data_IF_421006723912
#
_entry.id   IF_421006723912
#
_cell.length_a   1.000
_cell.length_b   1.000
_cell.length_c   1.000
_cell.angle_alpha   90.00
_cell.angle_beta   90.00
_cell.angle_gamma   90.00
#
_symmetry.space_group_name_H-M   'P 1'
#
loop_
_entity.id
_entity.type
_entity.pdbx_description
1 polymer ?
#
# COMPACT_ATOMS: atom_id res chain seq x y z
N UNK A 1 10.96 12.97 -25.08
CA UNK A 1 12.16 12.44 -23.71
C UNK A 1 11.25 11.43 -22.79
N UNK A 2 10.07 11.92 -22.16
CA UNK A 2 9.57 11.35 -20.86
C UNK A 2 8.76 10.37 -21.73
N UNK A 3 8.56 9.35 -22.38
CA UNK A 3 8.69 8.04 -23.53
C UNK A 3 9.52 6.94 -22.95
N UNK A 4 10.80 7.62 -23.10
CA UNK A 4 11.89 6.76 -22.66
C UNK A 4 12.36 6.50 -21.16
N UNK A 5 12.22 7.83 -20.50
CA UNK A 5 11.93 7.09 -18.84
C UNK A 5 11.12 6.27 -18.48
N UNK A 6 9.74 6.65 -19.07
CA UNK A 6 8.63 5.86 -18.33
C UNK A 6 9.32 4.40 -18.97
N UNK A 7 9.64 3.84 -20.11
CA UNK A 7 9.89 2.63 -20.58
C UNK A 7 11.07 1.91 -20.15
N UNK A 8 12.28 2.81 -19.37
CA UNK A 8 13.60 2.23 -18.83
C UNK A 8 13.01 1.62 -17.29
N UNK A 9 12.00 2.94 -17.56
CA UNK A 9 11.54 2.18 -15.49
C UNK A 9 10.84 1.18 -15.34
N UNK A 10 10.06 1.14 -16.49
CA UNK A 10 9.16 -0.25 -16.28
C UNK A 10 10.29 -1.51 -16.67
N UNK A 11 11.16 -1.43 -17.45
CA UNK A 11 12.50 -2.38 -17.96
C UNK A 11 13.04 -2.76 -16.52
N UNK A 12 13.41 -1.93 -16.25
CA UNK A 12 14.17 -1.85 -14.94
C UNK A 12 13.15 -3.05 -14.01
N UNK A 13 11.65 -2.60 -13.60
CA UNK A 13 11.36 -3.16 -12.66
C UNK A 13 11.30 -4.36 -13.23
N UNK A 14 11.18 -4.63 -14.86
CA UNK A 14 10.90 -6.23 -15.29
C UNK A 14 12.07 -7.07 -14.80
N UNK A 15 13.38 -6.11 -14.99
CA UNK A 15 14.61 -7.16 -15.18
C UNK A 15 15.02 -7.07 -14.02
N UNK A 16 14.64 -6.27 -13.00
CA UNK A 16 15.13 -6.52 -11.33
C UNK A 16 14.42 -7.22 -10.21
N UNK A 17 13.50 -8.03 -10.87
CA UNK A 17 12.35 -8.51 -10.36
C UNK A 17 12.81 -9.76 -8.91
N UNK A 18 13.87 -9.74 -8.80
CA UNK A 18 13.87 -10.60 -7.32
C UNK A 18 13.92 -9.38 -6.36
N UNK A 19 14.34 -8.06 -6.24
CA UNK A 19 14.10 -7.49 -5.22
C UNK A 19 12.76 -6.10 -5.42
N UNK A 20 12.36 -5.99 -6.25
CA UNK A 20 10.92 -5.03 -6.65
C UNK A 20 9.59 -6.08 -6.01
N UNK A 21 9.94 -6.82 -6.39
CA UNK A 21 8.96 -7.98 -6.02
C UNK A 21 8.20 -8.58 -4.85
N UNK A 22 9.26 -8.68 -3.97
CA UNK A 22 9.14 -8.63 -2.64
C UNK A 22 8.60 -7.49 -2.01
N UNK A 23 9.35 -6.24 -2.26
CA UNK A 23 8.77 -4.91 -2.08
C UNK A 23 6.96 -4.53 -2.34
N UNK A 24 7.40 -4.79 -3.82
CA UNK A 24 5.41 -4.42 -4.21
C UNK A 24 4.35 -5.51 -3.80
N UNK A 25 4.81 -6.92 -3.20
CA UNK A 25 3.76 -7.45 -2.81
C UNK A 25 4.07 -7.39 -1.02
N UNK A 26 4.57 -6.86 -0.26
CA UNK A 26 4.99 -6.59 0.69
C UNK A 26 4.19 -4.85 1.12
N UNK A 27 4.18 -4.09 -0.44
CA UNK A 27 3.25 -3.10 -0.29
C UNK A 27 1.68 -3.23 -0.36
N UNK A 28 1.20 -3.85 -1.06
CA UNK A 28 0.36 -4.70 -1.74
C UNK A 28 -0.09 -5.17 -0.23
N UNK A 29 0.50 -6.12 0.73
CA UNK A 29 -0.36 -6.61 1.71
C UNK A 29 -0.36 -5.70 3.02
N UNK A 30 0.43 -4.77 2.83
CA UNK A 30 0.33 -3.64 3.58
C UNK A 30 -0.70 -2.77 3.50
N UNK A 31 -1.29 -2.17 2.42
CA UNK A 31 -2.69 -1.72 1.80
C UNK A 31 -3.80 -2.53 1.85
N UNK A 32 -3.54 -3.55 1.74
CA UNK A 32 -4.60 -4.76 2.08
C UNK A 32 -5.36 -4.81 3.54
N UNK A 33 -4.59 -4.85 4.31
CA UNK A 33 -4.39 -4.79 5.64
C UNK A 33 -4.90 -3.36 6.33
N UNK A 34 -4.46 -2.56 6.08
CA UNK A 34 -4.81 -1.39 6.16
C UNK A 34 -6.57 -1.05 5.80
N UNK A 35 -6.27 -1.19 4.48
CA UNK A 35 -8.07 -0.73 4.03
C UNK A 35 -9.08 -1.90 4.81
N UNK A 36 -8.59 -2.65 4.80
CA UNK A 36 -9.95 -3.95 5.75
C UNK A 36 -9.95 -3.82 6.88
N UNK A 37 -8.96 -2.62 7.78
CA UNK A 37 -9.22 -2.23 9.20
C UNK A 37 -9.94 -0.83 8.96
N UNK A 38 -9.35 0.35 8.02
CA UNK A 38 -10.84 0.85 7.89
C UNK A 38 -11.86 0.23 7.47
N UNK A 39 -12.07 0.06 6.51
CA UNK A 39 -13.20 -0.57 5.93
C UNK A 39 -14.27 -1.34 7.24
N UNK A 40 -13.57 -2.50 8.22
CA UNK A 40 -14.20 -2.68 8.97
C UNK A 40 -15.13 -1.95 10.15
N UNK A 41 -14.20 -0.77 10.18
CA UNK A 41 -14.16 0.50 11.14
C UNK A 41 -15.63 1.30 11.11
N UNK A 42 -15.22 1.73 9.26
CA UNK A 42 -16.43 2.07 9.11
C UNK A 42 -18.23 1.55 8.43
N UNK A 43 -17.74 0.43 8.79
CA UNK A 43 -19.45 -0.34 9.33
C UNK A 43 -20.48 -0.07 10.58
N UNK A 44 -21.72 0.56 9.59
CA UNK A 44 -22.65 0.57 9.98
C UNK A 44 -22.94 -0.23 10.91
N UNK A 45 -22.85 -1.69 10.26
CA UNK A 45 -23.11 -2.80 11.33
C UNK A 45 -23.24 -3.07 12.11
N UNK A 46 -21.78 -2.95 12.73
CA UNK A 46 -20.83 -2.68 13.87
C UNK A 46 -21.63 -1.53 14.71
N UNK A 47 -22.27 -0.59 14.61
CA UNK A 47 -22.38 0.35 15.28
C UNK A 47 -23.75 0.04 16.22
N UNK A 48 -24.93 -0.90 15.28
CA UNK A 48 -25.88 -1.68 15.92
C UNK A 48 -25.62 -2.30 17.23
N UNK A 49 -24.47 -2.90 16.73
CA UNK A 49 -24.28 -4.23 17.90
C UNK A 49 -24.77 -3.88 19.56
N UNK A 50 -24.99 -4.61 20.41
CA UNK A 50 -24.77 -4.09 21.98
C UNK A 50 -23.33 -4.39 22.06
N UNK A 51 -22.39 -2.91 22.64
CA UNK A 51 -21.23 -2.68 22.55
C UNK A 51 -20.70 -2.58 21.45
N UNK A 52 -21.39 -1.65 20.52
CA UNK A 52 -20.91 -1.45 18.91
C UNK A 52 -19.50 -0.40 19.21
N UNK A 53 -20.43 0.71 19.74
CA UNK A 53 -19.18 1.71 20.28
C UNK A 53 -17.98 1.51 20.84
N UNK A 54 -18.07 0.82 21.98
CA UNK A 54 -16.35 0.38 22.37
C UNK A 54 -16.07 -0.42 21.07
N UNK A 55 -16.38 -1.02 20.58
CA UNK A 55 -15.22 -1.86 19.34
C UNK A 55 -14.77 -0.65 18.21
N UNK A 56 -15.54 -0.14 17.30
CA UNK A 56 -15.26 1.02 17.27
C UNK A 56 -14.08 1.83 17.19
N UNK A 57 -14.48 1.98 18.81
CA UNK A 57 -13.15 2.74 19.30
C UNK A 57 -11.61 1.96 19.47
N UNK A 58 -11.87 0.52 19.54
CA UNK A 58 -10.89 -0.31 19.83
C UNK A 58 -9.81 -0.17 18.25
N UNK A 59 -10.92 -0.23 16.82
CA UNK A 59 -10.59 -0.38 15.93
C UNK A 59 -9.96 0.46 15.30
N UNK A 60 -10.30 2.08 15.91
CA UNK A 60 -10.42 3.14 15.39
C UNK A 60 -8.53 3.46 15.94
N UNK A 61 -7.89 3.15 16.93
CA UNK A 61 -7.01 3.17 17.56
C UNK A 61 -5.89 1.52 16.74
N UNK A 62 -6.48 0.58 16.80
CA UNK A 62 -6.09 -0.27 15.62
C UNK A 62 -5.41 0.29 14.15
N UNK A 63 -6.68 1.05 13.41
CA UNK A 63 -6.18 2.06 12.19
C UNK A 63 -4.82 2.80 12.65
N UNK A 64 -4.72 3.30 13.41
CA UNK A 64 -3.86 4.16 13.82
C UNK A 64 -2.27 3.65 14.08
N UNK A 65 -2.75 2.16 14.75
CA UNK A 65 -1.27 1.24 15.13
C UNK A 65 -0.56 0.84 13.66
N UNK A 66 -1.91 0.11 12.74
CA UNK A 66 -1.30 -0.09 11.52
C UNK A 66 -0.90 0.40 10.87
N UNK A 67 -1.56 2.06 10.46
CA UNK A 67 -0.94 3.14 10.00
C UNK A 67 0.31 3.48 9.98
N UNK A 68 0.63 3.89 11.61
CA UNK A 68 2.13 3.99 11.78
C UNK A 68 3.57 2.28 11.58
N UNK A 69 2.77 1.34 11.67
CA UNK A 69 3.63 0.09 11.44
C UNK A 69 3.83 -0.07 9.69
N UNK A 70 2.88 0.20 8.86
CA UNK A 70 3.04 0.39 7.80
C UNK A 70 4.44 1.39 7.20
N UNK A 71 3.60 2.62 7.82
CA UNK A 71 4.77 3.89 7.22
C UNK A 71 6.41 3.11 7.82
N UNK A 72 6.59 2.52 8.77
CA UNK A 72 7.58 2.23 9.24
C UNK A 72 8.13 1.42 7.98
N UNK A 73 7.29 0.57 8.18
CA UNK A 73 7.74 -1.62 7.42
C UNK A 73 8.26 -0.85 5.87
N UNK A 74 7.42 0.15 5.48
CA UNK A 74 7.59 0.65 3.75
C UNK A 74 8.75 1.34 4.01
N UNK A 75 8.89 1.95 4.83
CA UNK A 75 10.35 3.02 4.43
C UNK A 75 11.38 2.35 5.05
N UNK A 76 11.75 1.60 5.95
CA UNK A 76 11.99 0.50 6.29
C UNK A 76 12.90 -0.70 4.68
N UNK A 77 12.06 -1.09 4.04
CA UNK A 77 11.92 -1.73 3.39
C UNK A 77 12.55 -1.06 1.86
N UNK A 78 11.91 0.49 1.52
CA UNK A 78 12.55 1.06 0.55
C UNK A 78 13.98 1.08 0.96
N UNK A 79 14.45 1.51 2.31
CA UNK A 79 15.92 1.87 1.99
C UNK A 79 16.64 0.61 2.05
N UNK A 80 15.91 -0.38 2.30
CA UNK A 80 16.74 -1.82 2.11
C UNK A 80 17.38 -2.08 0.95
N UNK A 81 15.87 -1.56 -0.47
CA UNK A 81 16.28 -1.83 -1.64
C UNK A 81 17.11 -1.19 -2.34
N UNK A 82 17.14 0.51 -1.57
CA UNK A 82 18.01 1.35 -1.91
C UNK A 82 19.45 1.23 -1.98
N UNK A 83 19.40 0.34 -1.01
CA UNK A 83 20.97 -0.43 -0.46
C UNK A 83 22.01 -1.09 -1.50
N UNK A 84 21.05 -1.62 -2.13
CA UNK A 84 21.26 -3.07 -2.78
C UNK A 84 21.24 -1.97 -4.20
N UNK A 85 20.74 -1.11 -4.78
CA UNK A 85 20.54 -0.58 -6.14
C UNK A 85 21.77 0.30 -6.36
N UNK A 86 22.13 1.14 -5.32
CA UNK A 86 23.50 1.73 -5.18
C UNK A 86 24.54 1.32 -6.06
N UNK A 87 24.89 0.13 -6.35
CA UNK A 87 25.64 -0.25 -7.30
C UNK A 87 25.25 -0.40 -8.40
N UNK A 88 24.01 -0.38 -9.26
CA UNK A 88 23.39 -0.17 -10.38
C UNK A 88 23.53 1.28 -10.41
N UNK A 89 23.16 1.93 -9.89
CA UNK A 89 23.77 3.94 -10.02
C UNK A 89 24.34 4.45 -9.85
N UNK A 90 25.54 3.54 -9.54
CA UNK A 90 27.06 4.08 -9.41
C UNK A 90 27.43 3.56 -11.20
N UNK A 91 26.81 2.31 -11.98
CA UNK A 91 27.26 2.31 -13.42
C UNK A 91 26.93 2.83 -13.97
N UNK A 92 25.34 3.41 -13.86
CA UNK A 92 25.31 4.47 -14.39
C UNK A 92 25.45 5.44 -14.95
N UNK A 93 25.88 6.25 -13.35
CA UNK A 93 26.83 7.10 -13.71
C UNK A 93 28.42 7.57 -14.05
N UNK A 94 28.96 6.11 -13.86
CA UNK A 94 30.30 6.02 -14.73
C UNK A 94 29.62 5.85 -16.03
N UNK A 95 28.73 5.64 -16.74
CA UNK A 95 28.61 5.70 -18.26
C UNK A 95 28.38 6.67 -18.65
N UNK A 96 28.12 8.13 -17.46
CA UNK A 96 28.28 9.47 -18.20
C UNK A 96 26.83 9.93 -17.77
N UNK A 97 26.03 9.20 -17.25
CA UNK A 97 24.53 9.57 -17.11
C UNK A 97 24.48 10.83 -15.85
N UNK A 98 23.59 11.92 -16.06
CA UNK A 98 23.99 12.93 -14.88
C UNK A 98 22.94 12.40 -14.18
N UNK A 99 22.97 13.00 -12.25
CA UNK A 99 22.11 12.40 -11.48
C UNK A 99 20.72 12.43 -11.66
N UNK A 100 20.44 13.91 -12.38
CA UNK A 100 18.65 14.18 -12.45
C UNK A 100 18.15 13.22 -13.82
N UNK A 101 18.82 12.66 -14.58
CA UNK A 101 17.93 11.67 -14.99
C UNK A 101 18.28 10.15 -14.68
N UNK A 102 19.09 10.01 -13.31
CA UNK A 102 18.51 8.77 -12.46
C UNK A 102 17.55 9.14 -11.69
N UNK A 103 17.93 10.27 -11.38
CA UNK A 103 16.35 10.55 -10.00
C UNK A 103 14.76 10.37 -10.80
N UNK A 104 14.77 11.25 -12.29
CA UNK A 104 13.44 11.14 -12.88
C UNK A 104 13.41 9.50 -13.34
N UNK A 105 14.09 8.96 -13.44
CA UNK A 105 13.96 7.29 -13.59
C UNK A 105 13.48 6.91 -12.47
N UNK A 106 14.32 6.66 -10.94
CA UNK A 106 13.45 6.22 -9.74
C UNK A 106 12.32 7.02 -9.42
N UNK A 107 12.33 8.12 -9.95
CA UNK A 107 10.77 8.64 -9.58
C UNK A 107 9.89 7.96 -10.25
N UNK A 108 9.79 7.78 -11.46
CA UNK A 108 8.82 6.98 -12.37
C UNK A 108 8.67 5.14 -11.12
N UNK A 109 9.68 5.09 -11.40
CA UNK A 109 9.54 3.81 -10.77
C UNK A 109 9.21 3.56 -9.38
N UNK A 110 9.59 4.65 -8.18
CA UNK A 110 8.51 4.70 -7.68
C UNK A 110 7.05 4.72 -7.57
N UNK A 111 6.69 5.45 -8.25
CA UNK A 111 5.09 5.68 -9.31
C UNK A 111 4.81 4.99 -9.25
N UNK A 112 5.45 3.96 -10.29
CA UNK A 112 4.54 2.62 -10.40
C UNK A 112 4.63 1.73 -9.32
N UNK A 113 5.77 1.52 -8.56
CA UNK A 113 5.89 0.17 -7.62
C UNK A 113 4.59 0.83 -6.44
N UNK A 114 4.04 2.55 -6.39
CA UNK A 114 2.97 2.81 -5.45
C UNK A 114 1.45 2.57 -6.44
N UNK A 115 1.28 2.66 -7.51
CA UNK A 115 0.18 2.26 -8.19
C UNK A 115 0.00 0.79 -8.46
N UNK A 116 0.98 0.09 -8.21
CA UNK A 116 0.74 -1.41 -8.06
C UNK A 116 0.15 -2.08 -6.88
N UNK A 117 1.19 -1.42 -6.41
CA UNK A 117 1.57 -1.84 -4.38
C UNK A 117 -0.48 -1.36 -3.98
N UNK A 118 -0.94 -0.17 -4.13
CA UNK A 118 -1.85 0.56 -3.49
C UNK A 118 -3.16 -0.12 -4.74
N UNK A 119 -3.11 -0.53 -6.14
CA UNK A 119 -4.26 -0.70 -6.61
C UNK A 119 -4.66 -1.77 -6.61
N UNK A 120 -3.62 -3.11 -6.31
CA UNK A 120 -3.26 -4.34 -6.13
C UNK A 120 -3.89 -4.61 -4.95
N UNK A 121 -3.58 -3.80 -3.95
CA UNK A 121 -3.80 -3.72 -2.32
C UNK A 121 -5.49 -4.00 -2.01
N UNK A 122 -6.01 -2.44 -2.76
CA UNK A 122 -7.57 -2.17 -2.41
C UNK A 122 -8.37 -3.37 -3.09
N UNK A 123 -8.12 -4.26 -4.29
CA UNK A 123 -8.03 -5.33 -5.18
C UNK A 123 -8.42 -6.32 -3.99
N UNK A 124 -7.16 -6.75 -3.65
CA UNK A 124 -7.15 -7.78 -2.49
C UNK A 124 -8.29 -7.39 -1.07
N UNK A 125 -7.98 -6.01 -0.86
CA UNK A 125 -8.48 -5.53 0.56
C UNK A 125 -10.01 -5.75 0.41
N UNK A 126 -10.78 -5.44 -0.84
CA UNK A 126 -12.28 -5.59 -1.11
C UNK A 126 -12.69 -6.92 -0.68
N UNK A 127 -11.74 -7.72 -1.55
CA UNK A 127 -12.36 -9.60 -1.43
C UNK A 127 -12.05 -9.82 0.29
N UNK A 128 -10.45 -9.51 0.58
CA UNK A 128 -10.36 -10.52 1.81
C UNK A 128 -11.46 -9.17 2.84
N UNK A 129 -11.77 -7.95 2.84
CA UNK A 129 -13.11 -7.48 3.98
C UNK A 129 -14.32 -8.05 3.69
N UNK A 130 -14.69 -8.45 2.74
CA UNK A 130 -15.57 -9.24 2.30
C UNK A 130 -16.04 -10.94 3.24
N UNK A 131 -15.19 -12.07 3.05
CA UNK A 131 -14.48 -12.53 3.69
C UNK A 131 -14.66 -12.66 5.51
N UNK A 132 -13.48 -11.64 6.10
CA UNK A 132 -13.81 -11.37 6.96
C UNK A 132 -15.73 -10.79 7.74
N UNK A 133 -16.02 -10.01 6.84
CA UNK A 133 -17.34 -9.31 7.50
C UNK A 133 -18.14 -10.80 7.46
N UNK A 134 -18.16 -11.39 6.16
CA UNK A 134 -19.16 -12.63 6.50
C UNK A 134 -19.13 -13.61 7.56
N UNK A 135 -17.45 -13.67 8.07
CA UNK A 135 -16.81 -14.61 9.13
C UNK A 135 -17.67 -14.01 10.51
N UNK A 136 -17.66 -12.53 10.70
CA UNK A 136 -17.58 -11.44 11.73
C UNK A 136 -19.38 -12.38 12.17
N UNK A 137 -20.10 -11.77 11.02
CA UNK A 137 -21.70 -12.07 10.71
C UNK A 137 -21.78 -13.46 11.42
N UNK A 138 -21.08 -14.59 10.54
CA UNK A 138 -21.40 -15.98 11.15
C UNK A 138 -20.74 -16.39 12.36
N UNK A 139 -20.20 -15.79 13.03
CA UNK A 139 -19.50 -15.98 14.47
C UNK A 139 -20.74 -14.83 15.67
N UNK A 140 -21.42 -13.91 14.78
CA UNK A 140 -22.67 -12.95 15.88
C UNK A 140 -23.82 -13.37 15.71
N UNK A 141 -24.41 -15.02 14.61
CA UNK A 141 -25.43 -15.10 14.73
C UNK A 141 -26.34 -14.30 14.09
N UNK A 142 -25.79 -12.93 13.17
CA UNK A 142 -26.29 -12.36 12.79
C UNK A 142 -26.74 -12.59 11.21
N UNK A 143 -28.71 -12.92 11.34
CA UNK A 143 -28.96 -13.48 9.97
C UNK A 143 -28.92 -11.84 8.70
N UNK A 144 -28.53 -11.16 8.92
CA UNK A 144 -28.42 -10.42 8.12
C UNK A 144 -27.87 -10.56 6.51
N UNK A 145 -28.65 -9.98 5.80
CA UNK A 145 -27.96 -9.92 4.07
C UNK A 145 -26.86 -8.97 4.04
N UNK A 146 -26.11 -9.90 3.94
CA UNK A 146 -24.79 -8.89 3.76
C UNK A 146 -24.75 -8.23 2.72
N UNK A 147 -24.54 -6.99 2.39
CA UNK A 147 -24.83 -5.92 1.39
C UNK A 147 -23.40 -5.65 1.00
N UNK A 148 -23.21 -5.72 -0.44
CA UNK A 148 -21.54 -5.48 -0.63
C UNK A 148 -21.58 -4.29 -0.45
N UNK A 149 -20.92 -3.88 0.38
CA UNK A 149 -20.81 -2.28 0.90
C UNK A 149 -18.98 -2.53 0.36
N UNK A 150 -18.78 -1.59 -0.42
CA UNK A 150 -16.88 -0.59 -0.89
C UNK A 150 -17.22 0.09 0.36
N UNK A 151 -16.10 0.20 1.08
CA UNK A 151 -15.87 1.52 1.89
C UNK A 151 -15.02 2.42 1.10
N UNK A 152 -16.10 3.40 0.43
CA UNK A 152 -14.99 4.77 -0.27
C UNK A 152 -14.25 5.28 0.69
N UNK A 153 -14.47 5.17 1.70
CA UNK A 153 -13.59 6.03 2.87
C UNK A 153 -12.43 5.52 3.55
N UNK A 154 -12.75 4.21 3.35
CA UNK A 154 -11.84 3.13 3.29
C UNK A 154 -10.78 3.32 2.35
N UNK A 155 -11.03 3.37 0.92
CA UNK A 155 -9.94 3.79 -0.37
C UNK A 155 -9.42 4.77 0.34
N UNK A 156 -10.59 5.94 0.35
CA UNK A 156 -9.85 7.35 0.30
C UNK A 156 -8.30 8.05 1.39
N UNK A 157 -9.11 7.04 2.84
CA UNK A 157 -8.13 6.82 3.31
C UNK A 157 -6.39 6.04 3.02
N UNK A 158 -6.81 5.07 2.21
CA UNK A 158 -5.69 4.10 1.92
C UNK A 158 -4.90 4.54 1.19
N UNK A 159 -5.72 5.47 0.05
CA UNK A 159 -4.86 6.12 -1.35
C UNK A 159 -4.07 7.41 -0.21
N UNK A 160 -4.50 8.14 0.32
CA UNK A 160 -3.87 9.41 1.40
C UNK A 160 -2.59 8.68 1.76
N UNK A 161 -2.86 8.17 3.03
CA UNK A 161 -2.12 7.40 3.83
C UNK A 161 -0.69 6.72 2.98
N UNK A 162 -1.19 5.72 1.87
CA UNK A 162 0.07 5.31 1.24
C UNK A 162 0.96 6.02 0.46
N UNK A 163 0.16 7.30 -0.49
CA UNK A 163 0.20 8.79 -1.24
C UNK A 163 1.23 9.65 -0.55
N UNK A 164 0.87 9.81 0.79
CA UNK A 164 2.03 10.47 1.70
C UNK A 164 3.06 9.54 2.14
N UNK A 165 3.00 8.39 2.50
CA UNK A 165 4.48 7.75 2.67
C UNK A 165 5.33 7.26 1.30
N UNK A 166 4.92 7.46 0.00
CA UNK A 166 5.37 7.08 -0.87
C UNK A 166 5.92 8.49 -1.77
N UNK A 167 5.30 9.97 -1.63
CA UNK A 167 5.59 11.02 -1.48
C UNK A 167 7.32 11.30 -0.71
N UNK A 168 6.80 10.90 0.68
CA UNK A 168 8.39 10.84 1.37
C UNK A 168 9.41 10.33 1.09
N UNK A 169 9.35 8.70 0.66
CA UNK A 169 10.14 8.23 -0.12
C UNK A 169 10.97 8.53 -1.14
N UNK A 170 9.84 9.55 -2.12
CA UNK A 170 10.71 9.81 -3.28
C UNK A 170 11.13 10.86 -2.92
N UNK A 171 11.16 12.29 -1.81
CA UNK A 171 11.97 13.03 -1.31
C UNK A 171 13.08 12.81 -0.82
N UNK A 172 12.65 11.30 -0.18
CA UNK A 172 14.18 10.55 0.42
C UNK A 172 15.11 10.20 -0.16
N UNK A 173 14.64 9.67 -1.65
CA UNK A 173 15.58 9.23 -2.30
C UNK A 173 16.20 9.92 -3.39
#
# INVERSE_FOLDING_TARGET
MNKLYLKLAWSNLKNSRQFYLPYVIAGMLSAMMFYTMCAIQGNEGLSKMRGGASVQMVLFFGVIVVGVFVSIFLFYTNSFIMKRRKKELGIYNILGMEKIHIAKIMAWETVFSFLIAVGGGLILGIVFQKLLTMFLYRLTGLDAAIPFYISGWGCLHTAELFGAIYVCILLYN
#
